data_IF_244022933421
#
_entry.id   IF_244022933421
#
_cell.length_a   1.000
_cell.length_b   1.000
_cell.length_c   1.000
_cell.angle_alpha   90.00
_cell.angle_beta   90.00
_cell.angle_gamma   90.00
#
_symmetry.space_group_name_H-M   'P 1'
#
loop_
_entity.id
_entity.type
_entity.pdbx_description
1 polymer ?
#
# COMPACT_ATOMS: atom_id res chain seq x y z
N UNK A 1 9.11 -64.67 -19.65
CA UNK A 1 8.47 -65.24 -20.40
C UNK A 1 8.70 -66.71 -20.36
N UNK A 2 7.27 -67.52 -20.70
CA UNK A 2 7.70 -68.92 -20.68
C UNK A 2 8.55 -69.76 -21.54
N UNK A 3 9.09 -70.21 -21.09
CA UNK A 3 10.37 -71.13 -21.52
C UNK A 3 9.60 -71.75 -23.19
N UNK A 4 8.42 -72.33 -22.94
CA UNK A 4 8.36 -72.62 -24.64
C UNK A 4 6.67 -72.48 -24.27
N UNK A 5 6.14 -72.57 -25.52
CA UNK A 5 4.62 -72.53 -26.15
C UNK A 5 3.39 -73.76 -24.78
N UNK A 6 2.65 -73.00 -24.50
CA UNK A 6 1.19 -73.86 -23.58
C UNK A 6 1.27 -74.97 -24.29
N UNK A 7 0.50 -75.13 -26.04
CA UNK A 7 0.57 -76.20 -26.06
C UNK A 7 1.85 -77.55 -26.65
N UNK A 8 2.94 -76.50 -26.26
CA UNK A 8 4.19 -77.34 -26.50
C UNK A 8 4.34 -78.44 -25.36
N UNK A 9 4.23 -77.72 -24.29
CA UNK A 9 4.23 -77.82 -22.74
C UNK A 9 3.45 -79.14 -22.35
N UNK A 10 1.71 -78.73 -23.09
CA UNK A 10 0.91 -80.18 -22.96
C UNK A 10 1.17 -81.01 -23.45
N UNK A 11 1.89 -81.16 -24.38
CA UNK A 11 2.20 -82.27 -25.66
C UNK A 11 3.51 -83.40 -24.76
N UNK A 12 3.75 -82.95 -23.47
CA UNK A 12 4.66 -83.66 -23.04
C UNK A 12 3.92 -84.38 -22.36
N UNK A 13 2.90 -84.31 -21.61
CA UNK A 13 2.04 -84.47 -20.44
C UNK A 13 0.72 -85.23 -21.13
N UNK A 14 0.68 -85.93 -22.16
CA UNK A 14 -0.17 -87.21 -22.47
C UNK A 14 -0.21 -88.56 -21.96
N UNK A 15 -1.03 -88.90 -21.93
CA UNK A 15 -1.44 -90.34 -21.62
C UNK A 15 -0.45 -91.47 -21.88
N UNK A 16 0.50 -92.36 -20.92
CA UNK A 16 1.84 -92.69 -22.02
C UNK A 16 2.90 -92.28 -22.05
N UNK A 17 2.56 -91.20 -22.19
CA UNK A 17 4.13 -90.23 -22.53
C UNK A 17 4.97 -89.75 -20.98
N UNK A 18 6.29 -89.78 -20.79
CA UNK A 18 6.93 -89.46 -20.03
C UNK A 18 7.97 -88.18 -20.03
N UNK A 19 8.21 -87.37 -19.65
CA UNK A 19 8.70 -86.16 -19.91
C UNK A 19 10.14 -86.12 -19.40
N UNK A 20 11.28 -85.80 -20.18
CA UNK A 20 12.63 -85.55 -19.84
C UNK A 20 12.43 -85.01 -19.00
N UNK A 21 13.60 -84.71 -18.00
CA UNK A 21 14.04 -83.45 -17.26
C UNK A 21 14.20 -82.28 -17.36
N UNK A 22 14.37 -82.05 -18.13
CA UNK A 22 14.63 -80.51 -19.15
C UNK A 22 13.02 -80.39 -19.30
N UNK A 23 12.45 -81.18 -20.15
CA UNK A 23 10.68 -81.06 -20.37
C UNK A 23 10.02 -80.53 -18.82
N UNK A 24 10.38 -80.98 -17.80
CA UNK A 24 10.25 -80.75 -16.49
C UNK A 24 10.60 -79.45 -15.88
N UNK A 25 11.89 -79.22 -16.08
CA UNK A 25 12.10 -77.74 -15.90
C UNK A 25 11.67 -76.57 -16.55
N UNK A 26 11.72 -77.19 -18.17
CA UNK A 26 11.21 -75.67 -18.70
C UNK A 26 9.42 -75.64 -18.02
N UNK A 27 8.54 -76.76 -18.09
CA UNK A 27 7.53 -76.30 -17.23
C UNK A 27 7.47 -75.37 -15.77
N UNK A 28 8.52 -75.69 -15.06
CA UNK A 28 8.47 -75.11 -13.20
C UNK A 28 9.06 -73.38 -14.19
N UNK A 29 10.09 -73.45 -14.74
CA UNK A 29 10.70 -71.81 -15.11
C UNK A 29 9.53 -71.13 -16.12
N UNK A 30 8.29 -71.68 -16.82
CA UNK A 30 7.42 -71.47 -17.32
C UNK A 30 6.25 -70.47 -16.82
N UNK A 31 6.57 -70.96 -15.10
CA UNK A 31 5.37 -70.46 -14.05
C UNK A 31 6.25 -68.94 -13.24
N UNK A 32 5.54 -68.06 -12.85
CA UNK A 32 5.88 -67.18 -12.07
C UNK A 32 6.64 -67.35 -10.62
N UNK A 33 7.66 -67.49 -9.81
CA UNK A 33 8.03 -67.96 -9.08
C UNK A 33 7.85 -66.46 -7.51
N UNK A 34 7.31 -66.09 -6.92
CA UNK A 34 6.78 -65.22 -5.97
C UNK A 34 8.08 -64.51 -4.95
N UNK A 35 8.55 -64.72 -5.15
CA UNK A 35 9.91 -64.64 -4.44
C UNK A 35 11.22 -64.36 -4.81
N UNK A 36 11.39 -64.76 -6.07
CA UNK A 36 12.43 -65.35 -7.30
C UNK A 36 12.35 -64.49 -8.55
N UNK A 37 11.17 -63.83 -8.85
CA UNK A 37 10.85 -63.40 -10.36
C UNK A 37 10.63 -61.87 -10.04
N UNK A 38 10.48 -60.93 -10.67
CA UNK A 38 9.89 -59.41 -10.75
C UNK A 38 8.90 -59.50 -11.95
N UNK A 39 7.77 -59.31 -11.03
CA UNK A 39 6.94 -59.25 -12.17
C UNK A 39 6.58 -57.38 -12.59
N UNK A 40 6.88 -57.75 -13.90
CA UNK A 40 6.85 -56.11 -14.41
C UNK A 40 5.27 -55.69 -14.62
N UNK A 41 4.76 -54.36 -14.35
CA UNK A 41 3.19 -53.77 -14.27
C UNK A 41 2.79 -54.40 -15.50
N UNK A 42 3.58 -54.08 -16.76
CA UNK A 42 3.51 -53.96 -18.35
C UNK A 42 3.06 -55.90 -18.78
N UNK A 43 3.56 -56.80 -17.43
CA UNK A 43 3.35 -57.90 -17.80
C UNK A 43 1.96 -58.52 -17.44
N UNK A 44 0.86 -57.59 -17.08
CA UNK A 44 -0.25 -57.70 -16.48
C UNK A 44 -1.15 -57.10 -17.16
N UNK A 45 -2.13 -57.65 -18.02
CA UNK A 45 -2.91 -56.49 -19.53
C UNK A 45 -3.65 -55.78 -18.41
N UNK A 46 -3.64 -54.59 -19.09
CA UNK A 46 -4.29 -53.42 -18.48
C UNK A 46 -4.42 -53.02 -16.86
N UNK A 47 -3.20 -53.28 -16.33
CA UNK A 47 -2.98 -52.82 -15.01
C UNK A 47 -2.31 -51.47 -15.27
N UNK A 48 -1.58 -51.25 -16.19
CA UNK A 48 -1.13 -49.92 -16.67
C UNK A 48 -2.22 -48.97 -16.69
N UNK A 49 -2.46 -49.68 -17.60
CA UNK A 49 -4.22 -48.30 -17.65
C UNK A 49 -4.69 -48.16 -16.59
N UNK A 50 -5.45 -49.10 -15.89
CA UNK A 50 -6.19 -48.99 -14.33
C UNK A 50 -5.62 -48.05 -13.37
N UNK A 51 -4.12 -48.11 -13.23
CA UNK A 51 -3.14 -47.34 -12.21
C UNK A 51 -2.94 -45.66 -13.13
N UNK A 52 -2.98 -45.83 -14.14
CA UNK A 52 -3.13 -44.88 -14.54
C UNK A 52 -4.18 -43.92 -14.66
N UNK A 53 -5.76 -44.20 -14.71
CA UNK A 53 -6.79 -44.36 -14.39
C UNK A 53 -7.06 -43.72 -13.04
N UNK A 54 -6.37 -44.08 -12.09
CA UNK A 54 -6.74 -43.97 -10.69
C UNK A 54 -6.51 -42.57 -9.80
N UNK A 55 -5.67 -41.85 -10.90
CA UNK A 55 -5.28 -40.31 -10.74
C UNK A 55 -5.66 -39.73 -12.06
N UNK A 56 -6.96 -39.26 -12.23
CA UNK A 56 -6.94 -38.70 -13.54
C UNK A 56 -6.11 -37.37 -13.32
N UNK A 57 -5.53 -37.58 -14.50
CA UNK A 57 -4.21 -36.85 -15.01
C UNK A 57 -5.13 -34.97 -15.00
N UNK A 58 -6.19 -35.54 -15.67
CA UNK A 58 -6.98 -34.47 -16.16
C UNK A 58 -7.72 -33.66 -15.12
N UNK A 59 -8.39 -34.27 -14.18
CA UNK A 59 -8.80 -33.82 -12.52
C UNK A 59 -7.68 -32.96 -11.75
N UNK A 60 -6.50 -33.57 -12.07
CA UNK A 60 -5.73 -33.01 -11.18
C UNK A 60 -4.86 -31.31 -11.86
N UNK A 61 -5.05 -31.52 -13.26
CA UNK A 61 -4.79 -30.46 -14.07
C UNK A 61 -6.06 -29.02 -13.91
N UNK A 62 -7.12 -30.01 -13.89
CA UNK A 62 -8.77 -28.79 -13.81
C UNK A 62 -8.30 -28.16 -12.59
N UNK A 63 -7.55 -29.10 -11.54
CA UNK A 63 -7.48 -28.65 -10.01
C UNK A 63 -6.52 -27.33 -10.07
N UNK A 64 -5.43 -28.02 -10.11
CA UNK A 64 -4.08 -26.96 -10.74
C UNK A 64 -4.55 -25.51 -11.89
N UNK A 65 -5.39 -25.69 -12.63
CA UNK A 65 -6.09 -24.65 -13.32
C UNK A 65 -7.42 -24.11 -12.58
N UNK A 66 -7.59 -24.48 -11.49
CA UNK A 66 -8.82 -23.94 -11.11
C UNK A 66 -8.65 -22.52 -9.79
N UNK A 67 -8.23 -21.67 -10.27
CA UNK A 67 -8.36 -20.17 -9.51
C UNK A 67 -9.32 -19.82 -8.80
N UNK A 68 -10.67 -20.41 -9.15
CA UNK A 68 -11.67 -20.22 -8.53
C UNK A 68 -11.92 -20.98 -7.14
N UNK A 69 -11.11 -21.78 -6.91
CA UNK A 69 -11.07 -22.31 -5.42
C UNK A 69 -10.09 -23.12 -5.28
N UNK A 70 -9.59 -23.03 -3.39
CA UNK A 70 -9.59 -22.16 -2.87
C UNK A 70 -8.02 -21.14 -3.07
N UNK A 71 -6.96 -21.20 -4.05
CA UNK A 71 -5.51 -20.73 -4.76
C UNK A 71 -6.02 -19.52 -5.31
N UNK A 72 -4.99 -18.10 -5.17
CA UNK A 72 -5.57 -17.20 -6.04
C UNK A 72 -6.99 -16.14 -5.84
N UNK A 73 -7.37 -16.40 -5.10
CA UNK A 73 -8.59 -15.72 -5.15
C UNK A 73 -8.87 -14.32 -5.40
N UNK A 74 -9.61 -13.66 -5.98
CA UNK A 74 -9.69 -12.10 -6.50
C UNK A 74 -10.66 -11.44 -4.95
N UNK A 75 -9.89 -10.15 -5.23
CA UNK A 75 -11.40 -9.36 -4.51
C UNK A 75 -12.77 -9.44 -4.58
N UNK A 76 -12.94 -9.91 -5.83
CA UNK A 76 -14.19 -10.60 -6.50
C UNK A 76 -14.94 -11.18 -6.15
N UNK A 77 -14.09 -12.50 -5.73
CA UNK A 77 -14.02 -13.49 -5.23
C UNK A 77 -14.94 -13.90 -3.53
N UNK A 78 -14.60 -12.73 -2.81
CA UNK A 78 -14.47 -12.45 -1.34
C UNK A 78 -15.31 -11.48 -0.74
N UNK A 79 -15.90 -11.18 -2.36
CA UNK A 79 -17.20 -9.90 -1.98
C UNK A 79 -16.65 -8.49 -2.01
N UNK A 80 -15.54 -8.36 -2.01
CA UNK A 80 -14.72 -7.03 -1.94
C UNK A 80 -14.32 -6.10 -3.16
N UNK A 81 -15.09 -6.65 -4.41
CA UNK A 81 -14.98 -5.18 -5.24
C UNK A 81 -14.72 -4.16 -5.27
N UNK A 82 -15.20 -3.69 -4.45
CA UNK A 82 -15.74 -2.12 -4.43
C UNK A 82 -14.88 -1.63 -3.08
N UNK A 83 -14.17 -2.56 -2.60
CA UNK A 83 -13.18 -1.82 -1.70
C UNK A 83 -11.64 -1.41 -2.27
N UNK A 84 -11.73 0.10 -2.61
CA UNK A 84 -10.11 0.31 -3.22
C UNK A 84 -9.12 -0.35 -2.50
N UNK A 85 -8.14 -0.29 -3.16
CA UNK A 85 -6.78 -0.50 -3.06
C UNK A 85 -5.62 0.77 -2.46
N UNK A 86 -5.89 1.72 -1.10
CA UNK A 86 -5.86 2.32 -0.97
C UNK A 86 -4.92 2.41 0.25
N UNK A 87 -3.44 3.14 0.14
CA UNK A 87 -2.67 3.41 1.27
C UNK A 87 -3.49 4.67 2.00
N UNK A 88 -3.57 4.69 3.49
CA UNK A 88 -3.70 5.91 4.57
C UNK A 88 -2.59 6.01 5.19
N UNK A 89 -1.38 6.37 4.32
CA UNK A 89 -0.38 6.51 5.30
C UNK A 89 0.12 7.96 5.69
N UNK A 90 -0.20 9.38 5.13
CA UNK A 90 -0.05 10.25 4.80
C UNK A 90 -1.26 11.28 5.74
N UNK A 91 -0.74 12.62 6.41
CA UNK A 91 -1.99 13.15 7.05
C UNK A 91 -2.04 14.23 6.12
N UNK A 92 -1.43 14.60 4.75
CA UNK A 92 -1.87 15.17 3.86
C UNK A 92 -2.67 14.72 2.73
N UNK A 93 -3.36 13.43 2.55
CA UNK A 93 -4.01 12.90 2.04
C UNK A 93 -5.51 13.64 1.90
N UNK A 94 -5.83 13.70 0.96
CA UNK A 94 -6.75 14.84 0.90
C UNK A 94 -8.14 13.58 -0.29
N UNK A 95 -8.28 12.59 0.07
CA UNK A 95 -9.14 11.75 -0.18
C UNK A 95 -10.32 11.32 -0.37
N UNK A 96 -11.34 12.42 -0.11
CA UNK A 96 -12.78 12.07 0.76
C UNK A 96 -13.51 11.34 0.03
N UNK A 97 -13.28 10.84 -1.34
CA UNK A 97 -13.95 9.69 -1.85
C UNK A 97 -13.97 8.53 -1.56
N UNK A 98 -12.48 7.86 -1.10
CA UNK A 98 -11.85 6.79 -1.00
C UNK A 98 -11.90 6.16 0.85
N UNK A 99 -11.10 7.48 1.33
CA UNK A 99 -10.74 6.91 2.89
C UNK A 99 -11.21 8.57 3.67
N UNK A 100 -12.18 8.00 4.07
CA UNK A 100 -13.01 9.10 4.85
C UNK A 100 -12.58 9.75 6.01
N UNK A 101 -11.32 8.81 7.02
CA UNK A 101 -10.47 8.84 7.60
C UNK A 101 -9.60 9.95 7.50
N UNK A 102 -9.32 9.88 6.54
CA UNK A 102 -7.97 10.54 6.16
C UNK A 102 -8.44 12.48 5.60
N UNK A 103 -9.66 12.28 5.24
CA UNK A 103 -10.43 13.52 5.12
C UNK A 103 -10.28 14.20 6.05
N UNK A 104 -10.78 13.36 7.25
CA UNK A 104 -10.93 13.94 8.71
C UNK A 104 -9.63 14.88 9.44
N UNK A 105 -8.78 13.78 9.12
CA UNK A 105 -7.45 14.25 9.80
C UNK A 105 -6.43 15.41 8.51
N UNK A 106 -6.77 15.67 7.33
CA UNK A 106 -6.60 16.74 6.60
C UNK A 106 -7.21 18.01 7.28
N UNK A 107 -8.33 17.88 7.16
CA UNK A 107 -9.33 18.97 7.64
C UNK A 107 -8.79 19.58 8.93
N UNK A 108 -8.27 18.75 9.98
CA UNK A 108 -7.97 18.93 10.92
C UNK A 108 -6.89 19.50 10.85
N UNK A 109 -5.67 19.01 10.45
CA UNK A 109 -4.42 19.32 10.10
C UNK A 109 -3.96 20.63 9.20
N UNK A 110 -5.14 20.78 8.14
CA UNK A 110 -5.69 22.58 8.21
C UNK A 110 -5.82 23.87 8.92
N UNK A 111 -6.78 22.88 9.54
CA UNK A 111 -7.10 23.76 10.89
C UNK A 111 -5.52 24.22 12.06
N UNK A 112 -5.57 23.18 12.65
CA UNK A 112 -4.09 23.49 13.22
C UNK A 112 -3.39 24.27 12.63
N UNK A 113 -2.86 24.26 11.47
CA UNK A 113 -1.93 24.86 10.50
C UNK A 113 -1.57 26.45 10.72
N UNK A 114 -3.17 26.49 10.43
CA UNK A 114 -3.60 28.05 10.49
C UNK A 114 -3.56 28.80 11.92
N UNK A 115 -3.96 27.95 13.08
CA UNK A 115 -3.55 28.68 14.40
C UNK A 115 -2.12 28.65 15.01
N UNK A 116 -1.27 28.58 13.83
CA UNK A 116 0.42 28.87 14.12
C UNK A 116 0.77 29.89 13.98
N UNK A 117 1.31 30.77 15.91
CA UNK A 117 1.59 31.72 15.50
C UNK A 117 3.22 32.00 14.51
N UNK A 118 2.65 32.65 13.34
CA UNK A 118 3.85 32.90 12.62
C UNK A 118 4.98 34.41 13.20
N UNK A 119 6.20 33.94 12.90
CA UNK A 119 7.25 35.05 14.03
C UNK A 119 7.83 35.39 12.38
N UNK A 120 8.38 37.15 11.98
CA UNK A 120 9.01 36.97 11.65
C UNK A 120 10.32 38.28 11.95
N UNK A 121 11.55 38.54 11.68
CA UNK A 121 12.27 39.55 11.84
C UNK A 121 12.83 40.65 10.62
N UNK A 122 12.68 41.54 10.89
CA UNK A 122 12.26 42.66 9.58
C UNK A 122 13.79 43.73 10.21
N UNK A 123 14.78 44.04 9.47
CA UNK A 123 15.84 45.27 9.80
C UNK A 123 15.45 46.13 8.94
N UNK A 124 14.69 46.58 8.18
CA UNK A 124 14.16 47.45 7.30
C UNK A 124 12.67 47.00 7.05
N UNK A 125 11.87 48.68 6.63
CA UNK A 125 10.50 48.24 6.14
C UNK A 125 10.04 47.09 5.24
N UNK A 126 9.33 46.66 5.69
CA UNK A 126 9.10 45.33 4.90
C UNK A 126 7.37 44.91 5.09
N UNK A 127 7.08 43.82 4.28
CA UNK A 127 5.63 43.29 3.87
C UNK A 127 5.66 41.87 4.74
N UNK A 128 4.39 41.60 4.84
CA UNK A 128 4.05 40.34 5.60
C UNK A 128 2.66 39.71 4.47
N UNK A 129 2.50 38.97 4.24
CA UNK A 129 0.93 38.37 3.13
C UNK A 129 0.25 37.62 4.11
N UNK A 130 -0.79 38.32 4.65
CA UNK A 130 -1.72 37.64 4.88
C UNK A 130 -3.04 36.80 3.65
N UNK A 131 -2.92 35.62 3.95
CA UNK A 131 -3.30 35.13 3.00
C UNK A 131 -5.14 34.78 2.92
N UNK A 132 -5.95 34.34 1.59
CA UNK A 132 -7.26 34.58 1.64
C UNK A 132 -7.71 33.43 3.32
N UNK A 133 -8.73 34.55 3.63
CA UNK A 133 -9.65 33.34 4.38
C UNK A 133 -8.91 33.64 6.00
N UNK A 134 -7.87 34.04 5.85
CA UNK A 134 -7.22 34.04 7.42
C UNK A 134 -7.88 35.85 7.63
N UNK A 135 -7.54 35.83 9.28
CA UNK A 135 -8.22 36.91 10.00
C UNK A 135 -6.82 37.37 10.45
N UNK A 136 -5.85 38.55 10.77
CA UNK A 136 -4.80 38.87 11.93
C UNK A 136 -5.64 39.83 12.38
N UNK A 137 -6.13 39.00 13.91
CA UNK A 137 -6.75 39.58 14.95
C UNK A 137 -5.89 40.72 15.29
N UNK A 138 -4.55 40.38 16.01
CA UNK A 138 -3.23 40.58 16.88
C UNK A 138 -2.23 40.56 16.11
N UNK A 139 -0.99 41.85 15.93
CA UNK A 139 0.44 41.45 16.26
C UNK A 139 0.86 41.96 17.55
N UNK A 140 2.23 41.20 17.32
CA UNK A 140 3.43 41.30 18.80
C UNK A 140 4.24 41.73 18.35
N UNK A 141 4.48 43.11 18.37
CA UNK A 141 5.93 44.08 17.77
C UNK A 141 6.98 44.18 18.94
N UNK A 142 8.44 43.62 18.91
CA UNK A 142 9.50 43.50 19.94
C UNK A 142 10.21 44.31 18.96
N UNK A 143 10.58 45.45 19.13
CA UNK A 143 11.89 46.21 18.34
C UNK A 143 12.92 46.37 19.31
N UNK A 144 14.53 46.19 18.99
CA UNK A 144 15.34 46.25 19.78
C UNK A 144 15.75 47.84 20.36
N UNK A 145 15.01 49.10 20.01
CA UNK A 145 14.82 50.27 20.33
C UNK A 145 13.68 50.58 19.98
N UNK A 146 13.38 51.81 20.70
CA UNK A 146 12.22 52.97 20.51
C UNK A 146 12.08 53.48 18.97
N UNK A 147 11.07 53.00 18.38
CA UNK A 147 10.56 53.11 16.88
C UNK A 147 9.21 54.02 16.90
N UNK A 148 8.86 54.62 15.75
CA UNK A 148 7.30 55.25 15.45
C UNK A 148 7.25 53.82 14.32
N UNK A 149 6.04 52.89 14.85
CA UNK A 149 5.67 52.07 13.73
C UNK A 149 4.24 52.29 12.86
N UNK A 150 4.23 52.62 11.40
CA UNK A 150 2.98 52.50 11.08
C UNK A 150 2.91 51.38 9.91
N UNK A 151 1.20 51.35 9.34
CA UNK A 151 1.24 49.91 9.41
C UNK A 151 0.06 50.74 8.16
N UNK A 152 -0.17 49.94 6.85
CA UNK A 152 -0.93 50.23 5.82
C UNK A 152 -0.93 48.99 4.99
N UNK A 153 -1.71 49.36 4.19
CA UNK A 153 -1.89 48.34 2.53
C UNK A 153 -1.07 48.74 1.60
N UNK A 154 0.08 49.56 1.05
CA UNK A 154 0.85 50.15 0.68
C UNK A 154 2.13 50.02 0.91
N UNK A 155 3.16 50.40 0.21
CA UNK A 155 4.41 50.35 0.99
C UNK A 155 4.40 51.95 1.75
N UNK A 156 5.03 51.88 2.57
CA UNK A 156 4.95 53.58 3.86
C UNK A 156 3.33 53.81 3.80
N UNK A 157 2.93 53.11 3.65
CA UNK A 157 1.08 53.86 4.03
C UNK A 157 0.78 53.78 5.41
N UNK A 158 -0.15 54.36 6.17
CA UNK A 158 -0.40 54.55 7.38
C UNK A 158 -2.32 54.09 7.67
N UNK A 159 -2.76 53.56 6.49
CA UNK A 159 -4.04 53.33 6.23
C UNK A 159 -5.28 52.44 7.93
N UNK A 160 -3.71 51.40 8.04
CA UNK A 160 -4.22 50.37 8.60
C UNK A 160 -3.74 50.98 10.50
N UNK A 161 -2.55 51.77 10.35
CA UNK A 161 -2.07 52.20 11.43
C UNK A 161 -1.27 53.24 11.82
N UNK A 162 -1.74 54.07 12.14
CA UNK A 162 -1.17 55.18 11.99
C UNK A 162 0.34 55.72 12.82
N UNK A 163 1.07 56.43 12.82
CA UNK A 163 2.12 56.37 13.17
C UNK A 163 2.16 56.60 15.35
N UNK A 164 2.33 55.20 15.64
CA UNK A 164 2.26 54.87 16.93
C UNK A 164 3.68 54.39 17.96
N UNK A 165 4.52 55.13 18.13
CA UNK A 165 5.07 54.87 19.50
C UNK A 165 5.21 53.53 20.36
N UNK A 166 6.41 53.00 20.24
CA UNK A 166 6.31 51.37 20.27
C UNK A 166 7.95 51.68 21.23
N UNK A 167 7.84 51.18 22.45
CA UNK A 167 8.72 51.27 23.47
C UNK A 167 9.95 49.78 22.64
N UNK A 168 11.11 50.08 22.69
CA UNK A 168 12.42 49.13 22.35
C UNK A 168 12.26 48.06 23.71
N UNK A 169 12.25 46.75 23.61
CA UNK A 169 12.51 45.76 24.07
C UNK A 169 11.60 45.38 24.86
N UNK A 170 10.73 45.42 24.54
CA UNK A 170 9.21 45.32 25.18
C UNK A 170 8.19 44.64 24.16
N UNK A 171 6.93 43.53 24.65
CA UNK A 171 6.29 43.00 23.29
C UNK A 171 5.23 44.29 23.78
N UNK A 172 5.26 44.97 22.59
CA UNK A 172 3.86 46.12 22.08
C UNK A 172 3.39 45.20 21.74
N UNK A 173 1.51 45.18 22.07
CA UNK A 173 0.54 44.43 21.57
C UNK A 173 -0.24 45.88 20.41
N UNK A 174 -0.52 44.87 19.29
CA UNK A 174 -1.78 46.13 18.79
C UNK A 174 -2.50 45.25 17.93
N UNK A 175 -3.78 45.69 18.29
CA UNK A 175 -4.64 44.86 17.20
C UNK A 175 -5.20 45.59 16.02
N UNK A 176 -5.35 44.72 15.06
CA UNK A 176 -5.49 45.13 13.39
C UNK A 176 -7.07 44.77 13.51
N UNK A 177 -7.53 43.03 13.81
CA UNK A 177 -9.13 43.06 13.04
C UNK A 177 -8.77 43.16 11.58
N UNK A 178 -8.19 42.68 10.80
CA UNK A 178 -7.47 42.78 9.13
C UNK A 178 -8.11 41.61 8.60
N UNK A 179 -8.72 41.76 7.76
CA UNK A 179 -9.61 40.32 7.00
C UNK A 179 -9.24 39.90 5.93
N UNK A 180 -8.67 39.18 5.11
CA UNK A 180 -8.40 38.88 3.85
C UNK A 180 -9.66 38.11 2.97
N UNK A 181 -10.60 38.99 2.85
CA UNK A 181 -11.66 38.42 2.36
C UNK A 181 -12.11 37.58 1.06
N UNK A 182 -11.43 38.59 0.16
CA UNK A 182 -11.56 38.30 -1.19
C UNK A 182 -10.30 37.59 -2.02
N UNK A 183 -9.33 38.09 -2.03
CA UNK A 183 -7.98 37.63 -2.39
C UNK A 183 -6.77 37.95 -0.64
N UNK A 184 -5.79 37.17 -1.67
CA UNK A 184 -4.48 37.50 -0.21
C UNK A 184 -4.56 39.51 0.08
N UNK A 185 -3.92 39.88 1.22
CA UNK A 185 -3.63 40.65 1.28
C UNK A 185 -2.09 41.53 2.14
N UNK A 186 -1.35 42.31 1.29
CA UNK A 186 -0.53 42.54 1.88
C UNK A 186 -0.58 43.81 2.83
N UNK A 187 0.54 43.79 3.63
CA UNK A 187 0.05 44.26 5.04
C UNK A 187 2.08 44.96 5.25
N UNK A 188 1.95 45.98 4.97
CA UNK A 188 3.41 47.15 4.88
C UNK A 188 3.49 47.43 6.19
N UNK A 189 4.91 46.92 7.03
CA UNK A 189 5.52 48.27 7.38
C UNK A 189 6.34 48.46 7.87
N UNK A 190 6.46 49.98 8.10
CA UNK A 190 7.02 51.33 8.16
C UNK A 190 7.30 51.68 9.46
N UNK A 191 8.54 52.65 9.33
CA UNK A 191 9.43 52.92 10.72
C UNK A 191 10.25 51.82 11.00
N UNK A 192 10.64 50.86 10.54
CA UNK A 192 11.82 49.89 10.97
C UNK A 192 13.51 50.53 10.29
N UNK A 193 13.96 50.69 11.67
CA UNK A 193 15.21 51.45 11.41
C UNK A 193 16.14 50.11 11.90
N UNK A 194 15.94 49.44 12.34
CA UNK A 194 16.54 48.30 13.29
C UNK A 194 16.03 46.98 13.13
N UNK A 195 16.12 46.08 14.03
CA UNK A 195 16.01 44.39 14.61
C UNK A 195 14.49 45.11 15.20
N UNK A 196 13.58 44.42 14.28
CA UNK A 196 11.83 43.95 15.11
C UNK A 196 11.70 42.46 15.04
N UNK A 197 11.49 42.01 15.77
CA UNK A 197 10.53 40.76 15.68
C UNK A 197 9.00 41.21 15.80
N UNK A 198 8.15 40.76 15.04
CA UNK A 198 6.82 40.90 14.95
C UNK A 198 5.73 39.12 14.69
N UNK A 199 5.42 39.12 15.66
CA UNK A 199 4.34 37.82 15.98
C UNK A 199 3.42 37.92 15.50
N UNK A 200 2.28 36.96 14.49
CA UNK A 200 1.29 37.15 13.91
C UNK A 200 0.46 35.89 14.52
N UNK A 201 -0.61 36.61 14.80
CA UNK A 201 -2.04 36.00 15.24
C UNK A 201 -2.97 35.88 14.75
N UNK A 202 -3.13 34.94 13.62
CA UNK A 202 -4.25 34.48 12.75
C UNK A 202 -5.64 33.73 13.60
N UNK A 203 -6.83 33.61 12.64
CA UNK A 203 -7.94 32.92 12.80
C UNK A 203 -8.16 32.26 11.72
#
# INVERSE_FOLDING_TARGET
MPIQDRNKLKSWFETGDYPTQQQFWDLIDSFFHKLEDVIDINNVSGLRTLLNAKADYEQLQSHLGDKANPHAVTKAQVGLSNIPNNISDAIDLNQNDTLATSAAVFKLASKIGNNTIEEQTFTTNGRYVLRLGDLLEKIVVIPTADISLSIGTVSGGNDILDALPLSGNAGNVISLDLFAASTDKDVYFSGIAGSVQIRYYKR
#
